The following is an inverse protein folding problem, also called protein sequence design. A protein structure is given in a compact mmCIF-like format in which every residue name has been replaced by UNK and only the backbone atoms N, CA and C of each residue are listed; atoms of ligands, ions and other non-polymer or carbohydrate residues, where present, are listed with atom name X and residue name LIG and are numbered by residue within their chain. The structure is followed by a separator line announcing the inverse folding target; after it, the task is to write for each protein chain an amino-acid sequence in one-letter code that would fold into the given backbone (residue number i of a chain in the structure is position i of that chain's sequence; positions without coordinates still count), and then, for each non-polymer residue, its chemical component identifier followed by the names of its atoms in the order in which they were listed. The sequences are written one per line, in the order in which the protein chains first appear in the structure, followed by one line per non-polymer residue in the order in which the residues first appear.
data_IF_397071729593
#
_entry.id   IF_397071729593
#
_cell.length_a   1.000
_cell.length_b   1.000
_cell.length_c   1.000
_cell.angle_alpha   90.00
_cell.angle_beta   90.00
_cell.angle_gamma   90.00
#
_symmetry.space_group_name_H-M   'P 1'
#
loop_
_entity.id
_entity.type
_entity.pdbx_description
1 polymer ?
#
# COMPACT_ATOMS: atom_id res chain seq x y z
N UNK A 1 -10.46 -7.55 20.28
CA UNK A 1 -9.32 -7.46 19.74
C UNK A 1 -9.36 -8.85 19.14
N UNK A 2 -9.18 -8.89 17.53
CA UNK A 2 -9.55 -10.90 16.79
C UNK A 2 -7.33 -11.04 16.84
N UNK A 3 -7.42 -12.35 17.02
CA UNK A 3 -6.06 -13.46 16.97
C UNK A 3 -5.38 -12.12 16.37
N UNK A 4 -5.87 -12.31 14.50
CA UNK A 4 -5.37 -11.61 13.80
C UNK A 4 -4.78 -10.32 13.46
N UNK A 5 -5.74 -9.27 14.26
CA UNK A 5 -5.37 -7.95 14.81
C UNK A 5 -4.30 -8.06 15.60
N UNK A 6 -4.09 -8.97 16.40
CA UNK A 6 -2.98 -8.76 17.50
C UNK A 6 -2.27 -9.13 17.12
N UNK A 7 -1.74 -10.33 15.82
CA UNK A 7 -0.47 -10.62 15.23
C UNK A 7 -0.20 -9.69 14.27
N UNK A 8 -1.16 -8.64 13.81
CA UNK A 8 -0.73 -7.61 12.84
C UNK A 8 -0.40 -6.19 13.50
N UNK A 9 -0.39 -6.24 15.00
CA UNK A 9 -0.32 -5.17 15.77
C UNK A 9 1.32 -4.71 15.55
N UNK A 10 1.88 -5.58 15.30
CA UNK A 10 3.73 -4.55 15.61
C UNK A 10 3.96 -5.47 16.61
N UNK A 11 3.71 -6.03 17.75
CA UNK A 11 3.86 -6.86 19.42
C UNK A 11 4.89 -7.47 18.80
N UNK A 12 4.70 -8.69 18.37
CA UNK A 12 5.33 -10.03 17.38
C UNK A 12 7.24 -9.19 17.49
N UNK A 13 7.43 -9.00 16.47
CA UNK A 13 8.37 -7.78 15.96
C UNK A 13 9.11 -7.52 17.13
N UNK A 14 7.59 -6.14 18.01
CA UNK A 14 8.54 -5.54 19.38
C UNK A 14 9.03 -6.53 20.10
N UNK A 15 8.80 -7.40 20.55
CA UNK A 15 8.64 -8.65 21.07
C UNK A 15 10.42 -9.23 21.09
N UNK A 16 10.24 -9.96 19.99
CA UNK A 16 11.33 -10.55 19.51
C UNK A 16 12.80 -10.22 19.39
N UNK A 17 12.40 -8.36 18.67
CA UNK A 17 13.74 -7.24 18.72
C UNK A 17 13.93 -7.10 20.07
N UNK A 18 13.55 -7.25 20.96
CA UNK A 18 13.23 -6.38 22.25
C UNK A 18 13.49 -5.33 22.72
N UNK A 19 12.48 -4.98 22.00
CA UNK A 19 11.99 -3.52 21.77
C UNK A 19 10.62 -3.19 22.80
N UNK A 20 9.58 -4.17 23.16
CA UNK A 20 8.93 -4.60 24.09
C UNK A 20 9.06 -4.22 25.29
N UNK A 21 7.83 -3.47 25.68
CA UNK A 21 8.40 -2.86 27.24
C UNK A 21 7.49 -4.45 28.20
N UNK A 22 8.10 -4.43 29.79
CA UNK A 22 8.44 -5.42 30.43
C UNK A 22 6.59 -5.69 30.91
N UNK A 23 5.78 -4.95 30.49
CA UNK A 23 4.14 -4.92 30.95
C UNK A 23 3.78 -5.58 29.62
N UNK A 24 3.98 -5.37 28.45
CA UNK A 24 3.82 -5.56 26.91
C UNK A 24 4.28 -6.79 26.65
N UNK A 25 5.10 -7.20 26.96
CA UNK A 25 6.04 -9.07 27.01
C UNK A 25 5.60 -10.15 27.46
N UNK A 26 4.92 -9.44 29.27
CA UNK A 26 4.26 -10.38 30.01
C UNK A 26 2.93 -10.66 29.26
N UNK A 27 2.27 -9.77 29.10
CA UNK A 27 0.60 -9.93 28.11
C UNK A 27 0.91 -10.06 26.80
N UNK A 28 1.76 -10.34 25.78
CA UNK A 28 2.29 -11.18 25.09
C UNK A 28 3.06 -12.87 25.61
N UNK A 29 3.32 -12.65 26.39
CA UNK A 29 3.48 -13.70 26.66
C UNK A 29 2.40 -14.71 27.08
N UNK A 30 1.49 -14.07 27.85
CA UNK A 30 -0.08 -14.70 28.15
C UNK A 30 -0.83 -14.87 27.08
N UNK A 31 -1.02 -14.10 26.18
CA UNK A 31 -1.21 -14.26 25.03
C UNK A 31 -1.06 -15.70 24.13
N UNK A 32 0.58 -16.01 23.83
CA UNK A 32 0.98 -17.15 23.28
C UNK A 32 0.40 -18.62 24.10
N UNK A 33 0.34 -18.15 25.58
CA UNK A 33 -0.28 -19.74 26.32
C UNK A 33 -1.62 -19.43 26.14
N UNK A 34 -2.24 -18.32 25.75
CA UNK A 34 -3.54 -18.47 25.41
C UNK A 34 -4.07 -19.18 24.05
N UNK A 35 -3.04 -18.86 22.99
CA UNK A 35 -3.61 -18.89 21.50
C UNK A 35 -2.64 -19.42 20.74
N UNK A 36 -2.34 -20.34 20.42
CA UNK A 36 -1.44 -21.51 19.34
C UNK A 36 -1.06 -20.71 18.15
N UNK A 37 -2.15 -20.17 17.47
CA UNK A 37 -1.71 -19.06 16.03
C UNK A 37 -0.62 -18.21 16.65
N UNK A 38 -1.02 -17.36 18.01
CA UNK A 38 -0.04 -15.98 17.98
C UNK A 38 1.54 -16.81 18.40
N UNK A 39 1.50 -18.13 19.36
CA UNK A 39 2.79 -18.41 19.36
C UNK A 39 3.37 -19.17 17.56
N UNK A 40 2.33 -19.47 16.76
CA UNK A 40 3.11 -20.01 15.49
C UNK A 40 3.82 -18.66 15.41
N UNK A 41 2.81 -17.72 15.11
CA UNK A 41 3.46 -16.55 14.37
C UNK A 41 4.85 -16.01 14.94
N UNK A 42 5.12 -16.06 16.30
CA UNK A 42 6.45 -15.81 16.91
C UNK A 42 7.31 -16.46 16.33
N UNK A 43 7.20 -17.70 16.68
CA UNK A 43 8.39 -18.33 16.28
C UNK A 43 8.76 -18.66 14.77
N UNK A 44 7.31 -18.37 13.43
CA UNK A 44 7.61 -18.21 12.43
C UNK A 44 8.75 -17.26 11.85
N UNK A 45 8.24 -15.91 12.88
CA UNK A 45 9.17 -14.61 13.01
C UNK A 45 10.94 -14.62 13.37
N UNK A 46 11.03 -15.33 14.57
CA UNK A 46 12.17 -15.79 15.40
C UNK A 46 13.14 -16.57 13.97
N UNK A 47 12.38 -17.72 13.18
CA UNK A 47 12.99 -18.08 12.15
C UNK A 47 13.49 -17.27 11.19
N UNK A 48 12.31 -16.54 10.63
CA UNK A 48 12.72 -15.50 9.25
C UNK A 48 14.04 -14.23 9.66
N UNK A 49 13.97 -14.24 11.37
CA UNK A 49 14.94 -13.44 11.72
C UNK A 49 16.38 -14.32 11.62
N UNK A 50 16.32 -15.51 12.55
CA UNK A 50 17.27 -16.39 12.69
C UNK A 50 18.00 -16.72 10.84
N UNK A 51 17.46 -16.76 9.85
CA UNK A 51 17.85 -16.66 8.79
C UNK A 51 18.74 -15.99 8.17
N UNK A 52 17.96 -14.39 8.25
CA UNK A 52 18.38 -13.13 7.79
C UNK A 52 20.24 -12.89 8.75
N UNK A 53 20.06 -13.08 10.31
CA UNK A 53 21.53 -13.10 10.97
C UNK A 53 22.26 -14.11 10.49
N UNK A 54 22.25 -15.35 9.94
CA UNK A 54 22.80 -16.32 9.53
C UNK A 54 23.53 -16.12 8.22
N UNK A 55 22.67 -15.57 7.01
CA UNK A 55 23.24 -15.06 5.40
C UNK A 55 24.44 -13.86 6.36
N UNK A 56 24.34 -13.21 7.48
CA UNK A 56 25.06 -11.65 6.96
C UNK A 56 26.32 -12.34 8.44
N UNK A 57 26.40 -13.95 8.56
CA UNK A 57 27.10 -14.03 9.65
C UNK A 57 28.64 -13.84 9.33
N UNK A 58 28.98 -12.99 10.93
CA UNK A 58 30.78 -12.61 10.58
C UNK A 58 31.32 -13.60 11.37
N UNK A 59 32.49 -13.95 11.37
CA UNK A 59 33.63 -15.06 11.83
C UNK A 59 33.99 -14.06 12.99
N UNK A 60 33.36 -14.89 14.36
CA UNK A 60 34.01 -14.80 15.49
C UNK A 60 35.74 -14.78 15.52
N UNK A 61 35.87 -14.05 16.54
CA UNK A 61 37.45 -14.42 17.16
C UNK A 61 37.62 -15.95 17.75
N UNK A 62 38.40 -15.97 17.37
CA UNK A 62 39.04 -17.70 16.85
C UNK A 62 39.20 -18.12 18.74
N UNK A 63 39.67 -17.56 19.27
CA UNK A 63 39.69 -17.53 21.26
C UNK A 63 38.47 -17.32 21.51
N UNK A 64 37.16 -16.22 21.18
CA UNK A 64 36.35 -16.33 21.78
C UNK A 64 35.34 -17.79 22.34
N UNK A 65 35.53 -18.83 21.65
CA UNK A 65 34.91 -19.83 21.88
C UNK A 65 35.75 -20.43 22.86
N UNK A 66 36.92 -20.63 23.09
CA UNK A 66 37.52 -21.16 24.35
C UNK A 66 37.42 -19.97 25.31
N UNK A 67 37.34 -18.73 25.64
CA UNK A 67 37.24 -17.67 26.62
C UNK A 67 35.65 -18.20 27.15
N UNK A 68 34.52 -18.57 26.19
CA UNK A 68 32.88 -18.80 26.84
C UNK A 68 32.89 -20.47 27.44
N UNK A 69 34.01 -21.08 26.81
CA UNK A 69 34.05 -22.74 27.33
C UNK A 69 34.52 -22.36 29.39
N UNK A 70 35.48 -21.59 28.75
CA UNK A 70 36.43 -21.76 30.13
C UNK A 70 35.12 -20.83 31.21
N UNK A 71 34.60 -19.93 31.04
CA UNK A 71 33.61 -19.44 32.05
C UNK A 71 32.37 -20.15 32.22
N UNK A 72 31.84 -21.32 30.82
CA UNK A 72 30.76 -21.95 31.26
C UNK A 72 31.22 -23.30 32.55
N UNK A 73 33.06 -23.26 32.28
CA UNK A 73 33.41 -24.21 33.46
C UNK A 73 33.69 -23.87 34.80
N UNK A 74 34.17 -22.45 35.00
CA UNK A 74 34.20 -21.77 36.22
C UNK A 74 32.70 -21.36 36.79
N UNK A 75 31.84 -21.25 35.98
CA UNK A 75 30.44 -20.97 36.66
C UNK A 75 29.53 -22.08 37.34
N UNK A 76 30.33 -22.97 37.08
CA UNK A 76 29.71 -24.77 37.69
C UNK A 76 30.72 -24.61 39.25
N UNK A 77 31.62 -23.66 39.41
CA UNK A 77 32.66 -23.76 40.74
C UNK A 77 31.23 -21.98 41.80
N UNK A 78 30.58 -22.58 42.85
CA UNK A 78 30.00 -21.89 43.44
C UNK A 78 31.45 -21.30 44.24
N UNK A 79 32.02 -20.05 43.89
CA UNK A 79 32.87 -19.21 44.52
C UNK A 79 32.17 -18.06 45.52
N UNK A 80 31.55 -18.15 46.25
CA UNK A 80 31.12 -17.32 47.51
C UNK A 80 32.85 -17.19 48.48
N UNK A 81 32.78 -15.89 47.75
CA UNK A 81 34.01 -15.15 48.62
C UNK A 81 33.82 -13.73 48.23
N UNK A 82 33.29 -13.47 48.96
CA UNK A 82 33.20 -11.93 49.48
C UNK A 82 34.18 -11.61 50.96
N UNK A 83 35.54 -11.71 50.67
CA UNK A 83 36.29 -11.72 51.46
C UNK A 83 36.80 -9.92 51.86
N UNK A 84 35.79 -9.24 52.73
CA UNK A 84 36.23 -8.14 52.53
C UNK A 84 37.07 -7.78 53.45
N UNK A 85 38.27 -7.26 53.37
CA UNK A 85 39.42 -7.01 53.80
C UNK A 85 39.03 -5.83 54.65
N UNK A 86 39.27 -5.12 55.57
CA UNK A 86 38.81 -4.13 56.57
C UNK A 86 40.35 -3.67 56.37
N UNK A 87 40.92 -2.71 56.16
CA UNK A 87 41.60 -1.85 56.51
C UNK A 87 41.98 -1.14 57.64
N UNK A 88 42.71 -1.23 58.71
CA UNK A 88 42.53 -0.69 60.38
C UNK A 88 42.49 0.95 59.78
N UNK A 89 41.73 1.49 60.31
CA UNK A 89 41.71 2.94 61.04
C UNK A 89 43.56 3.62 61.17
N UNK A 90 44.38 4.64 61.03
CA UNK A 90 45.54 5.17 60.96
C UNK A 90 44.48 6.33 61.55
N UNK A 91 45.56 7.08 62.23
CA UNK A 91 44.49 8.65 63.35
C UNK A 91 44.49 9.72 62.29
N UNK A 92 43.54 10.07 63.02
CA UNK A 92 43.14 11.27 62.52
C UNK A 92 44.04 12.70 62.49
N UNK A 93 44.68 13.29 62.09
CA UNK A 93 45.62 14.60 62.18
C UNK A 93 44.47 15.91 61.53
N UNK A 94 43.96 16.86 62.59
CA UNK A 94 43.25 17.66 61.95
C UNK A 94 44.22 18.76 61.41
N UNK A 95 43.64 19.67 60.57
CA UNK A 95 44.03 21.51 60.00
C UNK A 95 44.90 21.75 59.69
N UNK A 96 44.46 22.58 58.21
CA UNK A 96 43.91 23.82 58.40
C UNK A 96 42.91 23.87 57.28
N UNK A 97 42.11 24.65 57.49
CA UNK A 97 41.19 25.64 56.46
C UNK A 97 42.03 26.35 55.41
N UNK A 98 42.51 26.02 54.49
CA UNK A 98 43.04 27.22 53.75
C UNK A 98 42.16 26.98 52.19
N UNK A 99 41.19 27.88 51.97
CA UNK A 99 41.01 28.32 50.97
C UNK A 99 41.57 28.42 50.08
N UNK A 100 42.30 27.80 49.35
CA UNK A 100 43.65 28.19 47.91
C UNK A 100 42.51 28.20 47.16
N UNK A 101 41.98 29.21 46.10
CA UNK A 101 41.46 29.13 45.01
C UNK A 101 41.95 28.26 43.88
N UNK A 102 41.22 27.16 43.79
CA UNK A 102 41.95 26.59 42.38
C UNK A 102 41.67 26.59 41.42
N UNK A 103 42.51 27.20 39.86
CA UNK A 103 42.14 26.86 38.73
C UNK A 103 41.35 25.32 37.84
N UNK A 104 41.57 24.53 38.96
CA UNK A 104 40.96 23.37 38.64
C UNK A 104 39.60 23.10 38.63
N UNK A 105 38.97 24.09 39.65
CA UNK A 105 37.01 23.95 40.00
C UNK A 105 36.80 24.75 38.42
N UNK A 106 37.74 25.76 37.93
CA UNK A 106 36.85 25.93 36.69
C UNK A 106 37.10 25.59 35.26
N UNK A 107 37.99 24.59 35.49
CA UNK A 107 38.51 23.59 34.39
C UNK A 107 36.94 22.83 34.38
N UNK A 108 36.79 21.73 35.44
CA UNK A 108 35.80 20.89 35.51
C UNK A 108 34.17 21.38 35.29
N UNK A 109 33.83 23.03 35.71
CA UNK A 109 33.12 23.71 35.41
C UNK A 109 33.00 24.23 34.11
N UNK A 110 34.01 24.25 33.67
CA UNK A 110 34.05 24.47 31.80
C UNK A 110 33.91 23.10 30.89
N UNK A 111 34.10 21.69 31.36
CA UNK A 111 34.27 20.62 31.20
C UNK A 111 32.74 19.97 31.13
N UNK A 112 32.18 20.55 32.68
CA UNK A 112 30.32 20.05 32.50
C UNK A 112 29.88 21.27 31.79
N UNK A 113 30.12 22.08 31.40
CA UNK A 113 28.85 23.19 30.63
C UNK A 113 29.54 22.75 29.21
N UNK A 114 30.17 22.73 28.71
CA UNK A 114 30.80 21.86 27.12
C UNK A 114 30.11 20.37 26.74
N UNK A 115 30.29 19.54 27.87
CA UNK A 115 29.72 18.07 28.09
C UNK A 115 27.93 18.35 27.79
N UNK A 116 27.78 19.59 29.03
CA UNK A 116 25.78 19.96 28.50
C UNK A 116 25.58 20.54 27.34
N UNK A 117 26.60 21.22 26.36
CA UNK A 117 26.37 21.81 25.70
C UNK A 117 26.50 20.76 24.05
N UNK A 118 26.88 19.79 24.05
CA UNK A 118 27.15 19.06 23.52
C UNK A 118 26.17 18.05 23.84
N UNK A 119 25.55 17.57 24.53
CA UNK A 119 24.29 16.59 24.60
C UNK A 119 23.14 17.26 24.29
N UNK A 120 23.33 18.73 24.71
CA UNK A 120 21.77 19.13 24.41
C UNK A 120 22.12 19.30 22.12
N UNK A 121 23.23 19.75 21.77
CA UNK A 121 22.96 19.49 20.53
C UNK A 121 23.30 18.34 19.82
N UNK A 122 23.60 17.11 20.59
CA UNK A 122 23.29 15.84 19.85
C UNK A 122 21.47 15.09 20.47
N UNK A 123 21.44 15.94 21.27
CA UNK A 123 19.81 15.12 21.69
C UNK A 123 18.82 15.99 20.13
N UNK A 124 19.46 17.29 20.14
CA UNK A 124 18.03 18.50 19.41
C UNK A 124 18.93 17.47 17.74
N UNK A 125 20.08 17.05 17.50
CA UNK A 125 20.10 16.24 16.09
C UNK A 125 19.49 14.67 16.00
N UNK A 126 19.44 14.26 17.25
CA UNK A 126 18.83 13.07 17.24
C UNK A 126 17.34 13.25 17.56
N UNK A 127 16.67 14.45 17.66
CA UNK A 127 15.26 14.44 17.56
C UNK A 127 14.82 15.25 16.77
N UNK A 128 15.21 15.97 15.63
CA UNK A 128 15.36 16.07 14.77
C UNK A 128 15.55 14.58 13.62
N UNK A 129 16.20 14.13 13.75
CA UNK A 129 16.44 12.99 12.93
C UNK A 129 14.69 11.74 13.14
N UNK A 130 14.85 11.93 14.34
CA UNK A 130 13.58 10.85 14.58
C UNK A 130 12.49 11.46 13.95
N UNK A 131 12.19 12.65 14.06
CA UNK A 131 11.11 13.03 13.76
C UNK A 131 10.77 13.20 12.52
N UNK A 132 12.24 13.22 11.26
CA UNK A 132 12.10 12.97 9.97
C UNK A 132 12.29 10.87 9.75
N UNK A 133 12.46 10.77 10.42
CA UNK A 133 12.22 9.37 10.32
C UNK A 133 10.42 8.40 10.44
N UNK A 134 9.99 9.19 11.37
CA UNK A 134 8.74 9.04 11.85
C UNK A 134 7.86 10.04 10.50
N UNK A 135 7.98 10.62 10.20
CA UNK A 135 6.87 11.12 9.44
C UNK A 135 7.21 10.49 8.08
N UNK A 136 8.63 10.21 7.40
CA UNK A 136 8.55 9.34 6.78
C UNK A 136 8.11 7.69 6.71
N UNK A 137 7.95 7.52 7.64
CA UNK A 137 7.29 5.98 8.30
C UNK A 137 5.55 6.19 7.93
N UNK A 138 5.29 7.49 8.41
CA UNK A 138 3.81 7.72 7.90
C UNK A 138 3.44 7.98 6.23
N UNK A 139 4.45 8.72 5.89
CA UNK A 139 4.44 8.79 4.51
C UNK A 139 4.26 7.70 3.58
N UNK A 140 5.19 6.69 4.20
CA UNK A 140 5.23 5.16 3.56
C UNK A 140 3.91 4.45 3.82
N UNK A 141 3.29 4.33 4.58
CA UNK A 141 1.81 3.63 5.03
C UNK A 141 0.81 4.13 4.15
N UNK A 142 0.92 5.60 4.03
CA UNK A 142 -0.26 6.31 3.33
C UNK A 142 0.04 5.89 1.20
N UNK A 143 1.61 5.84 1.08
CA UNK A 143 2.22 5.67 0.13
C UNK A 143 1.74 3.87 -0.30
N UNK A 144 1.87 3.01 0.29
CA UNK A 144 1.62 1.61 0.59
C UNK A 144 0.13 1.28 0.07
N UNK A 145 -0.48 2.30 1.12
CA UNK A 145 -2.22 1.93 0.71
C UNK A 145 -2.81 2.34 -0.35
N UNK A 146 -2.17 3.76 -0.99
CA UNK A 146 -2.27 3.88 -2.43
C UNK A 146 -2.22 3.12 -3.59
N UNK A 147 -0.70 1.80 -3.61
CA UNK A 147 -0.56 1.63 -4.05
C UNK A 147 -1.50 0.18 -4.21
N UNK A 148 -1.86 -0.47 -2.82
CA UNK A 148 -2.80 -1.67 -2.83
C UNK A 148 -3.90 -1.15 -3.45
N UNK A 149 -4.60 0.05 -3.15
CA UNK A 149 -5.87 0.46 -3.44
C UNK A 149 -5.89 0.46 -5.35
N UNK A 150 -4.70 0.88 -5.60
CA UNK A 150 -4.47 1.36 -7.40
C UNK A 150 -4.13 -0.24 -7.84
N UNK A 151 -3.78 -1.15 -7.03
CA UNK A 151 -3.41 -2.26 -7.91
C UNK A 151 -4.90 -3.01 -7.84
N UNK A 152 -5.63 -3.25 -6.61
CA UNK A 152 -7.02 -3.69 -6.67
C UNK A 152 -7.71 -3.38 -7.84
N UNK A 153 -7.38 -1.76 -8.13
CA UNK A 153 -8.19 -0.75 -9.01
C UNK A 153 -7.88 -1.62 -10.40
N UNK A 154 -6.58 -1.87 -10.79
CA UNK A 154 -6.14 -2.18 -12.24
C UNK A 154 -6.13 -3.53 -12.40
N UNK A 155 -6.65 -4.41 -11.27
CA UNK A 155 -6.72 -6.01 -11.31
C UNK A 155 -8.39 -5.93 -11.72
N UNK A 156 -9.23 -5.00 -11.11
CA UNK A 156 -10.51 -4.89 -11.42
C UNK A 156 -10.95 -4.47 -12.79
N UNK A 157 -10.23 -3.68 -13.51
CA UNK A 157 -10.12 -3.17 -14.61
C UNK A 157 -9.45 -4.07 -15.96
N UNK A 158 -8.46 -5.14 -15.33
CA UNK A 158 -8.03 -6.30 -16.09
C UNK A 158 -9.08 -7.21 -16.21
N UNK A 159 -9.72 -7.42 -15.05
CA UNK A 159 -11.16 -8.32 -15.62
C UNK A 159 -12.01 -7.93 -16.22
N UNK A 160 -12.36 -6.68 -15.96
CA UNK A 160 -13.36 -6.19 -16.77
C UNK A 160 -12.99 -5.99 -18.37
N UNK A 161 -11.67 -6.13 -18.59
CA UNK A 161 -11.17 -6.17 -20.12
C UNK A 161 -11.24 -7.61 -20.35
N UNK A 162 -10.68 -8.34 -19.62
CA UNK A 162 -10.96 -9.64 -19.90
C UNK A 162 -12.25 -10.90 -20.25
N UNK A 163 -13.42 -9.79 -19.59
CA UNK A 163 -14.62 -10.62 -19.59
C UNK A 163 -14.80 -10.06 -21.16
N UNK A 164 -14.99 -8.59 -20.93
CA UNK A 164 -15.63 -7.96 -22.25
C UNK A 164 -14.68 -8.70 -23.47
N UNK A 165 -13.03 -8.71 -23.65
CA UNK A 165 -12.52 -9.76 -24.64
C UNK A 165 -13.30 -11.36 -24.74
N UNK A 166 -13.37 -11.81 -23.93
CA UNK A 166 -14.31 -12.91 -23.88
C UNK A 166 -15.79 -12.73 -24.64
N UNK A 167 -16.57 -11.82 -24.05
CA UNK A 167 -17.93 -11.51 -25.10
C UNK A 167 -17.13 -11.41 -26.80
N UNK A 168 -16.07 -10.63 -26.78
CA UNK A 168 -16.07 -10.26 -27.87
C UNK A 168 -15.98 -11.65 -28.88
N UNK A 169 -15.08 -12.49 -28.35
CA UNK A 169 -14.97 -13.67 -29.07
C UNK A 169 -15.93 -14.91 -28.89
N UNK A 170 -17.12 -14.24 -28.64
CA UNK A 170 -18.32 -15.24 -28.72
C UNK A 170 -18.61 -14.95 -30.08
N UNK A 171 -19.17 -16.58 -30.19
CA UNK A 171 -19.67 -17.10 -31.84
C UNK A 171 -21.01 -16.56 -32.23
N UNK A 172 -21.76 -16.24 -30.56
CA UNK A 172 -22.77 -15.59 -30.76
C UNK A 172 -23.20 -13.87 -31.04
N UNK A 173 -22.12 -13.16 -31.26
CA UNK A 173 -21.44 -12.24 -31.47
C UNK A 173 -21.23 -11.69 -32.67
N UNK A 174 -22.48 -10.92 -33.08
CA UNK A 174 -22.58 -9.92 -34.26
C UNK A 174 -21.75 -9.14 -34.29
N UNK A 175 -21.03 -8.36 -35.24
CA UNK A 175 -20.14 -6.83 -35.45
C UNK A 175 -20.68 -6.22 -36.39
N UNK A 176 -21.68 -5.17 -36.09
CA UNK A 176 -21.70 -4.31 -37.22
C UNK A 176 -20.90 -3.04 -36.82
N UNK A 177 -20.14 -2.29 -38.18
CA UNK A 177 -19.37 -1.67 -38.78
C UNK A 177 -20.15 -0.52 -39.32
N UNK A 178 -20.33 0.34 -38.49
CA UNK A 178 -20.92 2.37 -38.58
C UNK A 178 -19.91 2.79 -39.27
N UNK A 179 -20.12 3.08 -40.77
CA UNK A 179 -18.87 4.35 -40.86
C UNK A 179 -19.65 5.64 -41.02
N UNK A 180 -19.44 6.82 -41.21
CA UNK A 180 -19.56 8.44 -41.84
C UNK A 180 -20.06 7.81 -42.90
N UNK A 181 -19.35 7.58 -44.01
CA UNK A 181 -19.48 7.62 -45.58
C UNK A 181 -21.07 7.02 -46.01
N UNK A 182 -21.04 7.91 -46.52
CA UNK A 182 -22.80 8.16 -47.21
C UNK A 182 -23.94 9.07 -46.02
N UNK A 183 -23.17 9.81 -45.23
CA UNK A 183 -24.15 10.50 -43.91
C UNK A 183 -23.57 11.56 -43.72
N UNK A 184 -24.26 12.58 -44.61
CA UNK A 184 -24.20 14.53 -45.04
C UNK A 184 -23.92 14.60 -44.02
N UNK A 185 -24.68 14.78 -42.31
CA UNK A 185 -24.64 14.59 -41.32
C UNK A 185 -23.32 14.68 -40.38
N UNK A 186 -22.40 13.76 -40.91
CA UNK A 186 -21.53 13.41 -39.64
C UNK A 186 -20.52 14.31 -39.53
N UNK A 187 -19.87 14.44 -38.52
CA UNK A 187 -18.93 15.59 -37.71
C UNK A 187 -17.76 15.68 -38.51
N UNK A 188 -17.08 14.20 -38.67
CA UNK A 188 -15.96 14.06 -39.40
C UNK A 188 -16.31 12.89 -40.90
N UNK A 189 -15.63 12.83 -41.79
CA UNK A 189 -16.33 12.00 -42.91
C UNK A 189 -15.34 10.21 -42.69
N UNK A 190 -14.27 10.68 -41.82
CA UNK A 190 -13.88 9.19 -41.07
C UNK A 190 -14.37 9.11 -39.77
N UNK A 191 -15.60 9.19 -39.62
CA UNK A 191 -15.91 8.82 -38.10
C UNK A 191 -16.29 7.50 -38.41
N UNK A 192 -16.32 6.90 -37.09
CA UNK A 192 -16.29 5.29 -37.10
C UNK A 192 -16.89 4.78 -35.78
N UNK A 193 -17.71 3.93 -36.00
CA UNK A 193 -18.43 3.25 -34.45
C UNK A 193 -18.50 1.85 -35.12
N UNK A 194 -18.10 0.66 -34.50
CA UNK A 194 -18.14 -0.49 -33.87
C UNK A 194 -19.60 -1.29 -32.82
N UNK A 195 -20.25 -1.85 -33.84
CA UNK A 195 -21.15 -2.25 -32.06
C UNK A 195 -20.82 -4.13 -32.35
N UNK A 196 -21.17 -4.63 -31.35
CA UNK A 196 -21.35 -5.65 -30.84
C UNK A 196 -22.64 -6.00 -30.57
N UNK A 197 -23.22 -6.86 -30.56
CA UNK A 197 -24.49 -7.44 -30.70
C UNK A 197 -24.82 -8.76 -30.39
N UNK A 198 -24.36 -9.26 -28.52
CA UNK A 198 -24.87 -10.92 -28.39
C UNK A 198 -26.59 -11.31 -29.26
N UNK A 199 -26.36 -11.66 -30.08
CA UNK A 199 -27.50 -12.18 -30.91
C UNK A 199 -28.82 -13.07 -29.71
N UNK A 200 -28.33 -13.47 -28.95
CA UNK A 200 -28.97 -14.83 -27.94
C UNK A 200 -29.50 -13.51 -26.49
N UNK A 201 -28.57 -13.00 -25.85
CA UNK A 201 -28.58 -12.33 -24.99
C UNK A 201 -29.53 -10.81 -25.11
N UNK A 202 -29.39 -10.11 -26.91
CA UNK A 202 -29.47 -8.93 -26.87
C UNK A 202 -28.56 -8.04 -26.35
N UNK A 203 -27.48 -8.00 -25.61
CA UNK A 203 -26.82 -7.29 -25.01
C UNK A 203 -26.20 -6.28 -26.16
N UNK A 204 -25.99 -5.19 -26.04
CA UNK A 204 -25.21 -4.25 -27.49
C UNK A 204 -24.27 -3.20 -26.27
N UNK A 205 -22.83 -3.56 -26.85
CA UNK A 205 -21.28 -2.83 -26.67
C UNK A 205 -20.98 -1.99 -27.84
N UNK A 206 -21.47 -0.20 -27.60
CA UNK A 206 -20.88 0.11 -29.07
C UNK A 206 -19.19 0.35 -28.15
N UNK A 207 -18.95 0.09 -29.28
CA UNK A 207 -17.09 0.72 -29.74
C UNK A 207 -17.33 2.12 -30.51
N UNK A 208 -16.60 3.37 -29.78
CA UNK A 208 -16.65 4.67 -30.81
C UNK A 208 -15.12 4.07 -31.42
N UNK A 209 -14.85 4.34 -32.73
CA UNK A 209 -13.71 3.83 -33.03
C UNK A 209 -13.09 5.24 -33.25
N UNK A 210 -13.24 5.83 -33.49
CA UNK A 210 -12.99 7.72 -35.03
C UNK A 210 -14.13 8.79 -34.61
N UNK A 211 -14.63 8.86 -33.39
CA UNK A 211 -15.79 9.46 -33.37
C UNK A 211 -15.40 10.81 -32.53
N UNK A 212 -15.80 12.10 -32.77
CA UNK A 212 -15.14 13.27 -32.81
C UNK A 212 -15.70 13.61 -30.83
N UNK A 213 -15.13 14.21 -30.18
CA UNK A 213 -15.76 14.77 -28.71
C UNK A 213 -16.93 15.57 -28.96
N UNK A 214 -17.79 15.03 -28.41
CA UNK A 214 -19.16 16.04 -27.97
C UNK A 214 -19.04 17.36 -27.85
N UNK A 215 -19.52 18.22 -28.49
CA UNK A 215 -19.40 19.87 -27.53
C UNK A 215 -19.99 19.78 -26.09
N UNK A 216 -19.68 20.74 -25.40
CA UNK A 216 -20.20 20.93 -23.65
C UNK A 216 -21.47 21.31 -24.03
N UNK A 217 -22.36 20.45 -23.58
CA UNK A 217 -23.85 20.12 -23.43
C UNK A 217 -24.58 19.31 -24.86
N UNK A 218 -23.51 18.85 -25.05
CA UNK A 218 -23.94 17.71 -26.50
C UNK A 218 -23.33 16.44 -25.91
N UNK A 219 -24.40 14.73 -26.14
CA UNK A 219 -23.43 13.54 -25.90
C UNK A 219 -24.01 12.92 -27.30
N UNK A 220 -23.91 11.64 -27.72
CA UNK A 220 -24.32 10.51 -28.08
C UNK A 220 -25.45 10.12 -28.20
N UNK A 221 -26.28 9.26 -28.57
CA UNK A 221 -27.41 8.63 -28.44
C UNK A 221 -27.35 7.42 -29.65
N UNK A 222 -27.76 6.10 -29.04
CA UNK A 222 -27.33 5.56 -29.84
C UNK A 222 -29.39 4.79 -30.47
N UNK A 223 -29.44 4.52 -31.96
CA UNK A 223 -30.80 4.08 -31.85
C UNK A 223 -30.76 2.40 -32.56
N UNK A 224 -31.73 1.63 -32.29
CA UNK A 224 -31.95 0.34 -32.62
C UNK A 224 -33.11 0.91 -33.82
N UNK A 225 -33.05 0.68 -35.39
CA UNK A 225 -34.07 0.62 -36.14
C UNK A 225 -34.96 -0.69 -36.35
N UNK A 226 -36.19 -0.99 -35.73
CA UNK A 226 -36.73 -1.94 -35.87
C UNK A 226 -38.43 -2.02 -36.41
N UNK A 227 -38.79 -2.66 -37.22
CA UNK A 227 -39.55 -2.39 -38.11
C UNK A 227 -39.70 -1.16 -38.87
N UNK A 228 -38.73 -0.66 -39.15
CA UNK A 228 -38.73 1.07 -40.15
C UNK A 228 -38.67 1.84 -38.97
N UNK A 229 -38.59 1.39 -37.61
CA UNK A 229 -38.91 2.62 -36.65
C UNK A 229 -37.46 3.22 -35.63
N UNK A 230 -37.12 3.66 -35.47
CA UNK A 230 -36.15 3.76 -34.62
C UNK A 230 -36.76 3.82 -33.09
N UNK A 231 -35.87 3.01 -32.21
CA UNK A 231 -36.22 3.07 -30.96
C UNK A 231 -35.33 3.37 -29.93
N UNK A 232 -34.97 3.82 -28.51
CA UNK A 232 -33.89 4.18 -27.81
C UNK A 232 -33.31 3.07 -27.63
N UNK A 233 -31.74 3.33 -28.17
CA UNK A 233 -31.21 1.99 -27.35
C UNK A 233 -30.03 2.55 -26.38
N UNK A 234 -30.46 3.69 -25.52
CA UNK A 234 -29.37 4.08 -24.71
C UNK A 234 -28.57 5.22 -24.85
N UNK A 235 -28.00 6.19 -24.17
CA UNK A 235 -26.95 6.86 -24.07
C UNK A 235 -25.58 6.20 -23.80
N UNK A 236 -24.56 6.72 -24.55
CA UNK A 236 -23.44 5.94 -25.21
C UNK A 236 -22.72 6.41 -23.51
N UNK A 237 -23.03 5.15 -23.20
CA UNK A 237 -22.01 4.80 -21.52
C UNK A 237 -22.29 3.31 -20.84
N UNK A 238 -22.72 2.42 -21.82
CA UNK A 238 -22.87 1.00 -21.30
C UNK A 238 -24.22 0.40 -21.19
N UNK A 239 -24.42 -1.07 -21.64
CA UNK A 239 -25.52 -2.23 -21.33
C UNK A 239 -26.73 -1.60 -21.45
N UNK A 240 -27.21 -1.70 -22.60
CA UNK A 240 -28.53 -1.95 -23.14
C UNK A 240 -29.22 -3.18 -23.80
N UNK A 241 -30.09 -3.69 -23.43
CA UNK A 241 -30.87 -4.83 -23.80
C UNK A 241 -31.41 -4.06 -25.00
N UNK A 242 -31.14 -4.83 -26.08
CA UNK A 242 -32.36 -4.30 -27.42
C UNK A 242 -32.91 -5.37 -27.99
N UNK A 243 -34.02 -4.63 -28.73
CA UNK A 243 -34.61 -5.79 -29.24
C UNK A 243 -34.02 -6.24 -30.69
N UNK A 244 -34.38 -7.03 -31.54
CA UNK A 244 -34.07 -7.65 -32.80
C UNK A 244 -34.21 -6.12 -33.74
N UNK A 245 -32.93 -5.88 -34.54
CA UNK A 245 -32.70 -4.56 -34.90
C UNK A 245 -32.25 -4.72 -36.85
N UNK A 246 -33.15 -4.28 -37.44
CA UNK A 246 -32.30 -4.41 -38.93
C UNK A 246 -31.40 -3.54 -39.28
N UNK A 247 -30.80 -2.43 -38.44
CA UNK A 247 -30.29 -1.17 -38.35
C UNK A 247 -30.06 -0.46 -36.98
N UNK A 248 -28.48 0.37 -37.28
CA UNK A 248 -28.37 0.88 -35.80
C UNK A 248 -27.72 2.52 -36.44
N UNK A 249 -28.35 3.23 -35.67
CA UNK A 249 -27.83 4.86 -35.79
C UNK A 249 -27.13 5.15 -34.77
N UNK A 250 -26.33 6.10 -34.81
CA UNK A 250 -25.81 7.38 -34.01
C UNK A 250 -26.22 8.39 -33.89
N UNK A 251 -27.08 9.04 -33.47
CA UNK A 251 -27.04 10.66 -33.16
C UNK A 251 -26.38 11.49 -32.06
N UNK A 252 -26.01 12.84 -32.44
CA UNK A 252 -25.68 14.04 -31.29
C UNK A 252 -26.78 14.38 -31.01
N UNK A 253 -26.82 14.45 -29.79
CA UNK A 253 -28.63 14.99 -29.26
C UNK A 253 -27.54 15.77 -28.28
N UNK A 254 -28.89 16.32 -27.70
CA UNK A 254 -28.69 17.18 -26.29
C UNK A 254 -28.44 16.47 -25.05
N UNK A 255 -27.52 16.83 -24.21
CA UNK A 255 -27.40 16.15 -22.62
C UNK A 255 -28.99 15.72 -22.06
N UNK A 256 -29.03 14.51 -21.43
CA UNK A 256 -30.11 13.73 -21.05
C UNK A 256 -30.82 12.84 -21.99
N UNK A 257 -30.53 13.23 -23.20
CA UNK A 257 -30.84 12.52 -24.73
C UNK A 257 -32.14 12.90 -25.44
N UNK A 258 -32.57 12.47 -26.76
CA UNK A 258 -34.01 12.64 -27.10
C UNK A 258 -34.86 11.95 -26.67
N UNK A 259 -36.68 11.92 -27.11
CA UNK A 259 -37.48 11.15 -27.10
C UNK A 259 -37.17 10.59 -28.61
N UNK A 260 -37.06 11.29 -29.81
CA UNK A 260 -36.95 11.13 -30.91
C UNK A 260 -35.71 11.21 -31.54
N UNK A 261 -35.11 10.40 -32.62
CA UNK A 261 -33.88 11.03 -32.87
C UNK A 261 -33.75 12.58 -33.70
N UNK A 262 -32.75 13.13 -33.57
CA UNK A 262 -32.47 14.70 -34.62
C UNK A 262 -31.63 13.71 -35.80
N UNK A 263 -32.55 13.42 -36.66
CA UNK A 263 -31.76 12.98 -38.12
C UNK A 263 -31.34 13.98 -38.53
N UNK A 264 -31.38 15.33 -38.43
CA UNK A 264 -30.18 16.44 -39.18
C UNK A 264 -28.76 16.05 -37.95
N UNK A 265 -29.10 15.31 -37.28
CA UNK A 265 -27.45 15.33 -36.37
C UNK A 265 -27.00 13.95 -36.26
N UNK A 266 -27.39 13.13 -37.43
CA UNK A 266 -27.26 11.47 -37.79
C UNK A 266 -25.47 11.68 -37.80
N UNK A 267 -24.68 10.59 -37.29
CA UNK A 267 -23.18 10.90 -37.40
C UNK A 267 -22.90 9.49 -37.91
N UNK A 268 -23.56 8.61 -37.85
CA UNK A 268 -23.59 6.88 -38.64
C UNK A 268 -24.46 6.20 -38.77
N UNK A 269 -24.65 5.06 -39.11
CA UNK A 269 -25.63 4.16 -39.50
C UNK A 269 -24.82 3.07 -40.14
N UNK A 270 -25.09 2.00 -39.75
CA UNK A 270 -24.66 0.59 -39.87
C UNK A 270 -26.25 -0.82 -40.12
N UNK A 271 -26.28 -1.43 -41.49
CA UNK A 271 -27.56 -2.58 -41.35
C UNK A 271 -26.88 -4.00 -40.75
N UNK A 272 -28.03 -4.55 -39.96
CA UNK A 272 -27.70 -5.75 -39.08
C UNK A 272 -27.47 -7.19 -41.03
N UNK A 273 -26.78 -7.51 -40.80
CA UNK A 273 -26.40 -8.92 -41.54
C UNK A 273 -26.63 -10.32 -41.73
#
# INVERSE_FOLDING_TARGET
MTTQEYISSGIIESYVLGLATEEERTAFEKMCDENEEVRLARDAFELSLEQKALQNAVSPPPNLRKQVLDKLENEKQPTRNISGKVQPKAPVKTLPTAVSGTKRTSYLAAASVTLLLVSVALNYYYFRQYKTYSDKYDALLVQNAEIVKNDASKQVRLDEYATAMQHLKDPGMAIIKMAAKGVASSPDPNSMATIYWDTRTKDVFLLLNNMPQPSTGKQYQLWAIVDGLPVDAGMVDMSAGLPVAEAFAVTLEDSGGSVNPHMDQLCVIGKVS
#
